data_IF_561312665636
#
_entry.id   IF_561312665636
#
_cell.length_a   1.000
_cell.length_b   1.000
_cell.length_c   1.000
_cell.angle_alpha   90.00
_cell.angle_beta   90.00
_cell.angle_gamma   90.00
#
_symmetry.space_group_name_H-M   'P 1'
#
loop_
_entity.id
_entity.type
_entity.pdbx_description
1 polymer ?
#
# COMPACT_ATOMS: atom_id res chain seq x y z
N UNK A 1 5.36 11.35 -7.10
CA UNK A 1 5.34 11.12 -8.55
C UNK A 1 5.35 11.95 -9.74
N UNK A 2 7.00 12.47 -9.05
CA UNK A 2 7.74 13.62 -9.63
C UNK A 2 8.28 12.87 -11.45
N UNK A 3 8.66 11.94 -11.25
CA UNK A 3 9.24 10.85 -12.13
C UNK A 3 8.00 11.01 -13.54
N UNK A 4 6.76 10.89 -13.21
CA UNK A 4 5.67 10.68 -14.10
C UNK A 4 5.43 11.80 -14.69
N UNK A 5 5.56 12.95 -13.64
CA UNK A 5 5.27 14.31 -14.46
C UNK A 5 6.24 14.96 -15.09
N UNK A 6 7.65 14.73 -14.43
CA UNK A 6 8.87 14.88 -15.45
C UNK A 6 8.50 14.62 -17.13
N UNK A 7 8.33 13.59 -17.33
CA UNK A 7 7.90 12.57 -18.51
C UNK A 7 6.60 13.12 -19.23
N UNK A 8 5.64 14.26 -18.56
CA UNK A 8 4.72 14.76 -19.15
C UNK A 8 3.55 14.33 -18.86
N UNK A 9 3.40 12.75 -18.21
CA UNK A 9 2.16 11.84 -18.05
C UNK A 9 1.60 12.71 -17.28
N UNK A 10 0.03 12.58 -17.59
CA UNK A 10 -0.95 12.80 -16.51
C UNK A 10 -1.95 11.64 -16.77
N UNK A 11 -3.15 11.33 -15.38
CA UNK A 11 -4.03 10.21 -15.65
C UNK A 11 -3.57 9.22 -15.70
N UNK A 12 -2.51 9.22 -15.29
CA UNK A 12 -1.62 7.23 -14.99
C UNK A 12 -2.43 6.54 -14.01
N UNK A 13 -2.26 5.51 -14.04
CA UNK A 13 -3.10 4.73 -12.87
C UNK A 13 -1.62 4.12 -12.58
N UNK A 14 -1.35 4.06 -11.70
CA UNK A 14 -0.51 3.02 -10.39
C UNK A 14 -0.94 1.48 -10.29
N UNK A 15 -0.63 0.50 -10.61
CA UNK A 15 -1.19 -0.67 -10.49
C UNK A 15 0.22 -1.77 -9.71
N UNK A 16 -0.24 -1.33 -8.43
CA UNK A 16 0.33 -2.17 -7.29
C UNK A 16 -0.12 -3.88 -6.80
N UNK A 17 0.68 -4.55 -6.22
CA UNK A 17 0.31 -5.61 -5.37
C UNK A 17 -0.89 -5.50 -4.05
N UNK A 18 -1.56 -6.72 -4.20
CA UNK A 18 -2.66 -6.73 -2.81
C UNK A 18 -1.95 -6.90 -1.77
N UNK A 19 -0.61 -6.24 -1.40
CA UNK A 19 0.21 -6.39 0.02
C UNK A 19 -0.30 -5.21 1.10
N UNK A 20 -0.24 -6.15 1.90
CA UNK A 20 -0.81 -5.18 3.27
C UNK A 20 -0.29 -3.84 3.30
N UNK A 21 1.48 -4.24 3.18
CA UNK A 21 2.15 -3.01 3.28
C UNK A 21 2.04 -1.88 2.39
N UNK A 22 1.37 -2.11 1.13
CA UNK A 22 0.76 -1.06 0.03
C UNK A 22 -0.23 -0.43 0.68
N UNK A 23 -0.87 -1.23 1.56
CA UNK A 23 -2.17 -0.18 2.27
C UNK A 23 -2.04 0.52 3.28
N UNK A 24 -1.15 1.25 3.77
CA UNK A 24 -0.80 1.86 4.86
C UNK A 24 -1.54 2.87 4.58
N UNK A 25 -2.33 3.02 6.42
CA UNK A 25 -4.06 4.07 6.13
C UNK A 25 -2.88 5.19 6.94
N UNK A 26 -3.15 6.26 7.20
CA UNK A 26 -3.05 7.30 8.00
C UNK A 26 -3.07 7.21 9.52
N UNK A 27 -1.83 7.88 9.94
CA UNK A 27 -1.60 7.36 11.82
C UNK A 27 -2.66 7.47 12.28
N UNK A 28 -3.30 8.58 11.75
CA UNK A 28 -4.91 9.12 12.87
C UNK A 28 -5.82 7.86 12.47
N UNK A 29 -5.52 7.10 11.58
CA UNK A 29 -6.60 5.90 11.08
C UNK A 29 -7.55 5.44 12.39
N UNK A 30 -8.69 5.12 12.97
CA UNK A 30 -9.06 4.89 14.10
C UNK A 30 -8.70 2.73 14.22
N UNK A 31 -8.39 2.51 15.14
CA UNK A 31 -7.37 0.80 15.41
C UNK A 31 -8.71 0.62 16.15
N UNK A 32 -8.96 -1.06 16.23
CA UNK A 32 -9.48 -1.35 16.75
C UNK A 32 -8.69 -1.85 18.49
N UNK A 33 -7.09 -1.66 18.53
CA UNK A 33 -6.47 -1.45 19.69
C UNK A 33 -6.56 -0.25 20.46
N UNK A 34 -7.45 0.75 19.79
CA UNK A 34 -7.65 2.03 20.89
C UNK A 34 -8.83 2.07 22.03
N UNK A 35 -8.53 3.39 23.13
CA UNK A 35 -9.22 3.10 24.11
C UNK A 35 -10.82 3.47 23.66
N UNK A 36 -11.57 2.92 24.62
CA UNK A 36 -13.13 2.95 24.19
C UNK A 36 -13.66 4.40 23.66
N UNK A 37 -12.84 5.35 24.51
CA UNK A 37 -13.78 6.73 24.87
C UNK A 37 -12.83 7.19 23.46
N UNK A 38 -11.60 6.47 22.77
CA UNK A 38 -11.35 7.19 21.52
C UNK A 38 -12.20 6.85 20.24
N UNK A 39 -12.43 5.53 20.50
CA UNK A 39 -13.52 4.94 19.16
C UNK A 39 -14.54 5.45 19.24
N UNK A 40 -15.39 6.29 20.20
CA UNK A 40 -16.40 7.04 20.52
C UNK A 40 -16.53 7.80 19.97
N UNK A 41 -15.52 8.34 20.15
CA UNK A 41 -15.09 10.10 19.81
C UNK A 41 -15.04 9.62 17.86
N UNK A 42 -14.20 8.66 17.44
CA UNK A 42 -14.27 8.45 15.96
C UNK A 42 -15.83 8.07 15.44
N UNK A 43 -16.17 7.19 16.13
CA UNK A 43 -17.90 7.26 15.56
C UNK A 43 -18.56 8.16 15.55
N UNK A 44 -18.64 9.26 16.44
CA UNK A 44 -18.93 10.64 16.29
C UNK A 44 -18.63 10.79 15.01
N UNK A 45 -17.16 11.38 14.78
CA UNK A 45 -16.83 12.44 13.53
C UNK A 45 -17.21 11.17 12.68
N UNK A 46 -17.24 9.88 12.51
CA UNK A 46 -17.45 8.71 11.12
C UNK A 46 -19.10 8.80 10.97
N UNK A 47 -20.21 9.15 12.18
CA UNK A 47 -21.72 9.38 12.03
C UNK A 47 -22.06 8.05 12.52
N UNK A 48 -21.28 7.16 13.24
CA UNK A 48 -21.20 5.32 13.41
C UNK A 48 -22.58 5.56 14.77
N UNK A 49 -23.39 5.05 14.26
CA UNK A 49 -24.53 4.74 15.68
C UNK A 49 -24.32 3.88 16.90
N UNK A 50 -23.58 4.38 18.30
CA UNK A 50 -23.37 3.64 19.10
C UNK A 50 -23.31 4.36 20.47
N UNK A 51 -23.63 3.39 21.92
CA UNK A 51 -24.15 3.79 22.66
C UNK A 51 -22.84 3.97 23.80
N UNK A 52 -22.78 4.58 24.32
CA UNK A 52 -21.85 4.81 25.61
C UNK A 52 -21.57 3.36 26.43
N UNK A 53 -22.93 3.07 26.60
CA UNK A 53 -22.91 1.67 27.37
C UNK A 53 -22.24 0.47 26.47
N UNK A 54 -22.37 0.63 25.14
CA UNK A 54 -21.50 -0.83 24.27
C UNK A 54 -20.43 -0.69 24.69
N UNK A 55 -19.84 -2.42 24.56
CA UNK A 55 -19.05 -2.80 24.77
C UNK A 55 -18.26 -2.32 23.71
N UNK A 56 -16.42 -2.50 24.00
CA UNK A 56 -15.55 -1.97 23.13
C UNK A 56 -15.32 -2.36 21.53
N UNK A 57 -15.86 -4.15 21.67
CA UNK A 57 -15.83 -4.69 20.80
C UNK A 57 -17.28 -3.90 19.88
N UNK A 58 -18.14 -4.16 20.07
CA UNK A 58 -19.58 -3.82 19.57
C UNK A 58 -19.32 -2.38 18.57
N UNK A 59 -18.92 -1.59 19.57
CA UNK A 59 -17.92 0.17 18.88
C UNK A 59 -17.34 -0.38 17.51
N UNK A 60 -16.43 -0.91 18.07
CA UNK A 60 -15.09 -1.42 16.86
C UNK A 60 -15.85 -2.21 15.85
N UNK A 61 -16.63 -2.78 15.77
CA UNK A 61 -17.23 -4.10 14.86
C UNK A 61 -18.34 -2.63 13.92
N UNK A 62 -19.19 -1.98 14.64
CA UNK A 62 -19.44 -0.85 14.03
C UNK A 62 -18.73 0.11 12.94
N UNK A 63 -17.85 0.31 13.40
CA UNK A 63 -16.69 1.55 13.54
C UNK A 63 -15.60 1.28 12.08
N UNK A 64 -15.42 -0.20 12.18
CA UNK A 64 -14.29 -0.66 10.87
C UNK A 64 -14.82 -0.77 9.76
N UNK A 65 -16.01 -1.35 9.41
CA UNK A 65 -15.94 -1.10 8.06
C UNK A 65 -16.61 0.34 7.56
N UNK A 66 -17.05 1.13 7.98
CA UNK A 66 -17.04 2.77 8.21
C UNK A 66 -15.99 3.02 7.82
N UNK A 67 -15.00 2.75 8.79
CA UNK A 67 -13.37 3.52 8.38
C UNK A 67 -12.90 2.35 6.90
N UNK A 68 -13.04 1.47 6.98
CA UNK A 68 -12.64 0.60 5.41
C UNK A 68 -12.96 1.14 4.38
N UNK A 69 -14.05 1.45 4.17
CA UNK A 69 -15.19 2.08 3.08
C UNK A 69 -14.71 3.50 2.73
N UNK A 70 -14.35 4.34 3.93
CA UNK A 70 -14.05 5.82 3.54
C UNK A 70 -12.33 6.52 3.31
N UNK A 71 -11.85 5.79 4.39
CA UNK A 71 -10.09 5.68 4.46
C UNK A 71 -9.41 5.06 3.14
N UNK A 72 -8.89 6.05 2.48
CA UNK A 72 -7.89 5.51 1.47
C UNK A 72 -6.34 5.60 2.07
N UNK A 73 -5.85 4.22 1.85
CA UNK A 73 -4.33 4.11 1.25
C UNK A 73 -3.75 5.28 1.78
N UNK A 74 -2.70 5.81 1.96
CA UNK A 74 -1.56 7.12 2.08
C UNK A 74 -1.33 7.44 0.21
N UNK A 75 -1.00 6.39 -0.45
CA UNK A 75 -0.97 6.34 -1.53
C UNK A 75 -1.47 6.47 -2.29
N UNK A 76 -2.78 5.96 -2.36
CA UNK A 76 -3.97 6.53 -3.35
C UNK A 76 -4.24 7.90 -3.07
N UNK A 77 -4.66 8.33 -2.22
CA UNK A 77 -4.88 9.47 -1.66
C UNK A 77 -3.54 10.63 -2.25
N UNK A 78 -2.31 10.29 -2.12
CA UNK A 78 -1.14 11.05 -2.91
C UNK A 78 -0.96 10.83 -4.24
N UNK A 79 -1.94 9.92 -4.91
CA UNK A 79 -2.06 9.78 -6.56
C UNK A 79 -3.18 10.57 -6.68
N UNK A 80 -3.96 10.85 -6.46
CA UNK A 80 -5.16 11.13 -6.69
C UNK A 80 -5.24 13.16 -6.36
N UNK A 81 -4.59 13.12 -5.34
CA UNK A 81 -3.86 14.99 -5.29
C UNK A 81 -3.30 15.03 -6.36
N UNK A 82 -2.86 14.37 -7.07
CA UNK A 82 -1.49 14.68 -8.67
C UNK A 82 -2.33 14.04 -9.88
N UNK A 83 -3.78 14.18 -9.87
CA UNK A 83 -4.45 13.69 -11.01
C UNK A 83 -4.48 12.36 -11.56
N UNK A 84 -3.45 11.47 -10.54
CA UNK A 84 -3.26 9.71 -11.19
C UNK A 84 -4.18 8.64 -9.73
N UNK A 85 -4.48 7.83 -10.47
CA UNK A 85 -5.01 6.65 -9.43
C UNK A 85 -4.27 5.68 -9.59
N UNK A 86 -4.19 4.62 -8.28
CA UNK A 86 -3.72 3.87 -7.52
C UNK A 86 -4.82 2.39 -7.78
N UNK A 87 -4.68 1.55 -8.42
CA UNK A 87 -4.64 -0.09 -8.57
C UNK A 87 -4.42 -1.13 -7.89
N UNK A 88 -4.98 -2.04 -6.85
CA UNK A 88 -4.45 -2.91 -6.54
C UNK A 88 -5.05 -4.18 -7.34
N UNK A 89 -3.86 -5.47 -7.68
CA UNK A 89 -4.34 -6.85 -8.22
C UNK A 89 -5.45 -7.38 -7.31
N UNK A 90 -5.91 -8.54 -8.02
CA UNK A 90 -6.66 -9.40 -6.92
C UNK A 90 -5.39 -9.62 -6.09
N UNK A 91 -6.02 -10.51 -4.91
CA UNK A 91 -4.98 -11.86 -4.61
C UNK A 91 -4.88 -13.00 -5.12
N UNK A 92 -3.19 -13.14 -4.88
CA UNK A 92 -3.24 -14.47 -5.34
C UNK A 92 -2.57 -14.21 -7.05
N UNK A 93 -2.64 -13.18 -7.71
CA UNK A 93 -2.81 -12.97 -9.00
C UNK A 93 -1.41 -12.55 -9.26
N UNK A 94 -0.31 -12.78 -8.64
CA UNK A 94 1.22 -11.90 -9.21
C UNK A 94 1.59 -11.86 -11.03
N UNK A 95 0.51 -13.09 -11.89
CA UNK A 95 0.94 -12.69 -13.46
C UNK A 95 0.08 -11.25 -14.02
N UNK A 96 -1.23 -10.63 -12.97
CA UNK A 96 -1.38 -9.77 -13.43
C UNK A 96 -0.51 -8.22 -12.72
N UNK A 97 1.04 -8.61 -12.20
CA UNK A 97 1.58 -7.19 -11.60
C UNK A 97 2.95 -7.07 -12.97
N UNK A 98 3.27 -6.41 -13.76
CA UNK A 98 4.56 -6.86 -14.76
C UNK A 98 5.80 -6.60 -13.79
N UNK A 99 6.04 -5.76 -12.63
CA UNK A 99 6.89 -5.74 -12.28
C UNK A 99 7.31 -7.13 -11.17
N UNK A 100 6.72 -7.76 -11.06
CA UNK A 100 7.21 -9.52 -10.34
C UNK A 100 7.81 -10.18 -11.80
N UNK A 101 7.03 -10.13 -12.82
CA UNK A 101 7.79 -10.52 -14.20
C UNK A 101 8.83 -10.03 -14.36
N UNK A 102 9.24 -8.61 -14.69
CA UNK A 102 10.58 -7.21 -14.67
C UNK A 102 11.66 -8.42 -13.23
N UNK A 103 10.94 -8.34 -12.55
CA UNK A 103 11.76 -8.30 -10.97
C UNK A 103 12.15 -9.81 -11.35
N UNK A 104 11.57 -10.90 -11.59
CA UNK A 104 11.57 -12.13 -11.94
C UNK A 104 13.47 -12.43 -12.73
N UNK A 105 13.07 -11.68 -14.28
CA UNK A 105 14.30 -11.48 -15.18
C UNK A 105 15.43 -10.67 -14.51
N UNK A 106 15.80 -9.74 -13.84
CA UNK A 106 16.65 -9.07 -13.17
C UNK A 106 17.46 -9.77 -12.02
N UNK A 107 16.04 -10.78 -10.93
CA UNK A 107 17.16 -11.65 -10.36
C UNK A 107 17.32 -12.73 -10.84
N UNK A 108 16.95 -13.32 -11.63
CA UNK A 108 17.41 -14.39 -12.42
C UNK A 108 18.84 -14.09 -12.92
N UNK A 109 18.86 -12.76 -13.87
CA UNK A 109 20.30 -12.63 -14.59
C UNK A 109 21.60 -12.46 -13.50
N UNK A 110 20.88 -11.63 -12.61
CA UNK A 110 22.02 -11.42 -11.70
C UNK A 110 22.38 -12.49 -10.64
N UNK A 111 21.67 -13.12 -10.53
CA UNK A 111 21.34 -14.49 -9.81
C UNK A 111 22.47 -15.50 -10.20
N UNK A 112 22.03 -15.73 -11.86
CA UNK A 112 23.08 -16.83 -11.92
C UNK A 112 24.54 -16.69 -12.17
N UNK A 113 24.49 -15.40 -11.66
CA UNK A 113 26.37 -14.36 -11.62
C UNK A 113 26.70 -14.90 -9.75
N UNK A 114 25.96 -15.41 -8.90
CA UNK A 114 26.15 -15.40 -7.57
C UNK A 114 27.28 -16.68 -7.61
N UNK A 115 28.40 -16.25 -6.96
CA UNK A 115 29.49 -17.24 -6.30
C UNK A 115 29.67 -17.36 -4.66
N UNK A 116 30.21 -18.06 -4.00
CA UNK A 116 30.22 -17.97 -2.23
C UNK A 116 30.92 -16.96 -2.25
N UNK A 117 31.94 -16.15 -2.78
CA UNK A 117 32.36 -14.64 -2.31
C UNK A 117 31.58 -13.22 -2.74
N UNK A 118 30.56 -13.56 -3.37
CA UNK A 118 29.54 -12.26 -3.95
C UNK A 118 29.54 -10.93 -2.71
N UNK A 119 29.97 -10.26 -2.92
CA UNK A 119 29.22 -8.95 -2.14
C UNK A 119 28.14 -7.71 -2.36
N UNK A 120 27.26 -7.78 -1.66
CA UNK A 120 26.33 -6.46 -2.28
C UNK A 120 26.86 -5.82 -3.17
N UNK A 121 27.96 -5.18 -3.07
CA UNK A 121 28.72 -4.36 -3.81
C UNK A 121 28.69 -4.83 -5.44
N UNK A 122 28.93 -5.94 -5.62
CA UNK A 122 29.06 -6.95 -6.86
C UNK A 122 27.34 -7.04 -7.52
N UNK A 123 26.37 -7.33 -6.55
CA UNK A 123 25.06 -7.58 -6.55
C UNK A 123 24.70 -6.03 -6.90
N UNK A 124 25.16 -5.05 -6.71
CA UNK A 124 24.29 -3.67 -6.81
C UNK A 124 25.11 -3.33 -8.35
N UNK A 125 26.26 -3.52 -8.60
CA UNK A 125 26.66 -3.40 -10.05
C UNK A 125 25.56 -4.40 -11.31
N UNK A 126 26.09 -5.22 -10.99
CA UNK A 126 24.97 -6.51 -11.87
C UNK A 126 23.67 -5.81 -11.92
N UNK A 127 23.14 -5.33 -10.66
CA UNK A 127 21.56 -4.95 -11.08
C UNK A 127 21.66 -3.55 -11.99
N UNK A 128 22.56 -2.65 -11.36
CA UNK A 128 22.62 -1.12 -12.59
C UNK A 128 22.70 -1.84 -13.92
N UNK A 129 23.69 -3.14 -14.44
CA UNK A 129 24.08 -3.51 -16.01
C UNK A 129 22.35 -4.11 -16.12
N UNK A 130 21.75 -4.89 -14.93
CA UNK A 130 20.09 -5.50 -15.65
C UNK A 130 19.44 -4.59 -15.99
N UNK A 131 19.56 -3.59 -15.13
CA UNK A 131 18.27 -2.53 -15.64
C UNK A 131 18.28 -1.42 -16.66
N UNK A 132 19.93 -1.63 -17.38
CA UNK A 132 20.50 -0.50 -18.50
C UNK A 132 19.66 -0.66 -19.81
#
# INVERSE_FOLDING_TARGET
MDYVEALGQTGVVFVMDNAKYHKGLPDDTPRGSWRKVGLLAACQLYGVDVEARDLKKTVWSRLKPVVAARVLPVVVSMARARGHDVVFTPPHHSDLQPIEMMGSKVMCDVGVQNTVDTTFADVRSRLDVAFA
#
